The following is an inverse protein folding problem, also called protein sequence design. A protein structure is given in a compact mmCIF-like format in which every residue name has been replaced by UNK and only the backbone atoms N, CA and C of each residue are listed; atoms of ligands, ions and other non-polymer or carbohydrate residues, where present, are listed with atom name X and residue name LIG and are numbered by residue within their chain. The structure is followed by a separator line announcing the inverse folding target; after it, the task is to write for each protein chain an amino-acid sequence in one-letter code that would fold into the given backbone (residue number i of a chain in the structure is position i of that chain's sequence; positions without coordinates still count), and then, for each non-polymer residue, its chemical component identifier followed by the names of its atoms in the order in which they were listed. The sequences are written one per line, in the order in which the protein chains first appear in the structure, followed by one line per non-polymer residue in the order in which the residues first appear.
data_IF_317233129559
#
_entry.id   IF_317233129559
#
_cell.length_a   1.000
_cell.length_b   1.000
_cell.length_c   1.000
_cell.angle_alpha   90.00
_cell.angle_beta   90.00
_cell.angle_gamma   90.00
#
_symmetry.space_group_name_H-M   'P 1'
#
loop_
_entity.id
_entity.type
_entity.pdbx_description
1 polymer ?
#
# COMPACT_ATOMS: atom_id res chain seq x y z
N UNK A 1 19.36 -5.99 -7.02
CA UNK A 1 18.02 -6.71 -7.40
C UNK A 1 16.99 -6.37 -6.13
N UNK A 2 15.69 -5.55 -6.25
CA UNK A 2 15.05 -4.97 -5.64
C UNK A 2 13.86 -5.90 -4.95
N UNK A 3 13.97 -5.41 -3.63
CA UNK A 3 13.26 -6.37 -2.51
C UNK A 3 11.87 -6.13 -3.02
N UNK A 4 11.27 -5.69 -3.66
CA UNK A 4 9.82 -5.57 -4.14
C UNK A 4 9.08 -6.73 -4.41
N UNK A 5 10.13 -7.90 -5.03
CA UNK A 5 9.82 -9.35 -5.08
C UNK A 5 9.36 -10.02 -3.97
N UNK A 6 9.69 -9.35 -2.68
CA UNK A 6 8.83 -10.30 -1.64
C UNK A 6 7.39 -10.21 -1.43
N UNK A 7 6.41 -11.81 -1.40
CA UNK A 7 5.15 -11.36 -1.70
C UNK A 7 5.04 -11.10 -0.04
N UNK A 8 5.60 -11.14 0.80
CA UNK A 8 4.75 -9.69 2.15
C UNK A 8 4.29 -8.78 1.68
N UNK A 9 5.37 -8.10 1.23
CA UNK A 9 5.03 -6.62 0.57
C UNK A 9 3.54 -5.93 0.09
N UNK A 10 3.11 -6.84 -1.11
CA UNK A 10 2.32 -6.62 -1.83
C UNK A 10 1.10 -7.41 -1.12
N UNK A 11 1.07 -8.23 -0.17
CA UNK A 11 0.05 -8.82 0.42
C UNK A 11 -0.04 -7.91 1.94
N UNK A 12 1.01 -7.03 2.25
CA UNK A 12 0.77 -6.01 2.86
C UNK A 12 -0.42 -4.79 2.88
N UNK A 13 0.57 -4.31 1.72
CA UNK A 13 -0.30 -3.22 1.13
C UNK A 13 -1.48 -3.72 0.38
N UNK A 14 -2.00 -5.41 0.05
CA UNK A 14 -3.70 -5.38 0.02
C UNK A 14 -4.04 -5.43 1.26
N UNK A 15 -3.86 -5.90 2.08
CA UNK A 15 -4.56 -6.06 3.35
C UNK A 15 -5.10 -4.31 3.74
N UNK A 16 -3.84 -3.31 3.75
CA UNK A 16 -3.58 -2.28 4.12
C UNK A 16 -4.95 -1.10 3.28
N UNK A 17 -5.05 -1.79 2.14
CA UNK A 17 -6.07 -1.13 1.42
C UNK A 17 -7.40 -1.52 1.89
N UNK A 18 -7.04 -3.00 2.27
CA UNK A 18 -8.84 -3.73 2.38
C UNK A 18 -9.01 -3.21 3.42
N UNK A 19 -8.21 -2.70 4.51
CA UNK A 19 -8.38 -1.82 5.63
C UNK A 19 -8.83 -0.41 5.97
N UNK A 20 -8.49 0.16 4.96
CA UNK A 20 -9.28 1.29 4.57
C UNK A 20 -10.51 1.14 3.52
N UNK A 21 -10.75 0.40 3.38
CA UNK A 21 -12.21 -0.08 2.64
C UNK A 21 -12.73 -0.32 3.74
N UNK A 22 -13.29 -0.92 4.30
CA UNK A 22 -13.48 -1.45 5.87
C UNK A 22 -13.83 -0.33 6.48
N UNK A 23 -12.47 0.37 6.71
CA UNK A 23 -12.94 1.52 7.71
C UNK A 23 -13.63 2.41 6.58
N UNK A 24 -13.60 2.94 5.57
CA UNK A 24 -14.65 3.49 5.03
C UNK A 24 -16.03 3.15 4.72
N UNK A 25 -16.18 2.14 4.66
CA UNK A 25 -17.95 1.74 4.61
C UNK A 25 -18.24 1.56 6.16
N UNK A 26 -17.50 1.41 6.91
CA UNK A 26 -18.15 1.58 8.74
C UNK A 26 -18.32 3.20 8.86
N UNK A 27 -17.67 3.76 8.18
CA UNK A 27 -17.65 5.22 8.45
C UNK A 27 -18.93 5.58 7.67
N UNK A 28 -19.43 5.02 6.71
CA UNK A 28 -20.36 5.21 5.49
C UNK A 28 -21.61 4.44 6.59
N UNK A 29 -21.55 3.52 6.94
CA UNK A 29 -22.26 3.12 8.06
C UNK A 29 -23.18 3.80 9.29
N UNK A 30 -22.29 4.33 10.18
CA UNK A 30 -22.73 4.96 10.62
C UNK A 30 -22.72 6.54 10.32
N UNK A 31 -23.01 7.33 9.32
CA UNK A 31 -23.60 8.15 8.57
C UNK A 31 -24.93 7.67 8.02
N UNK A 32 -25.26 6.93 7.67
CA UNK A 32 -26.75 6.32 7.65
C UNK A 32 -26.96 6.05 8.91
N UNK A 33 -26.98 5.63 10.14
CA UNK A 33 -27.93 5.09 11.37
C UNK A 33 -27.58 5.70 12.61
N UNK A 34 -26.43 7.07 12.06
CA UNK A 34 -26.07 8.05 13.20
C UNK A 34 -25.20 8.21 14.29
N UNK A 35 -23.80 8.18 14.82
CA UNK A 35 -22.62 8.37 15.02
C UNK A 35 -22.83 7.38 15.89
N UNK A 36 -21.73 6.38 16.38
CA UNK A 36 -21.82 5.60 16.77
C UNK A 36 -20.34 6.28 17.58
N UNK A 37 -20.01 4.97 18.94
CA UNK A 37 -19.21 5.39 19.99
C UNK A 37 -17.58 5.34 19.50
N UNK A 38 -17.65 4.65 18.53
CA UNK A 38 -15.84 4.54 17.92
C UNK A 38 -16.02 5.14 16.62
N UNK A 39 -14.46 5.59 16.16
CA UNK A 39 -14.59 6.73 15.50
C UNK A 39 -14.00 5.82 14.18
N UNK A 40 -14.89 5.17 12.98
CA UNK A 40 -14.22 4.84 11.98
C UNK A 40 -13.27 5.03 11.26
N UNK A 41 -12.69 6.30 10.91
CA UNK A 41 -11.69 7.20 10.58
C UNK A 41 -10.61 6.68 11.40
N UNK A 42 -10.43 5.80 11.99
CA UNK A 42 -9.26 5.54 12.83
C UNK A 42 -8.84 4.30 12.31
N UNK A 43 -10.08 3.50 11.50
CA UNK A 43 -9.25 2.13 10.65
C UNK A 43 -8.99 2.60 9.63
N UNK A 44 -9.63 3.69 8.93
CA UNK A 44 -9.10 4.41 7.20
C UNK A 44 -7.96 5.04 7.46
N UNK A 45 -7.56 5.78 8.44
CA UNK A 45 -6.15 6.22 8.67
C UNK A 45 -5.17 4.99 8.67
N UNK A 46 -5.02 4.23 9.78
CA UNK A 46 -4.78 3.05 9.91
C UNK A 46 -3.99 2.04 8.64
N UNK A 47 -5.41 1.96 7.97
CA UNK A 47 -4.99 1.65 6.31
C UNK A 47 -4.69 2.47 5.70
N UNK A 48 -4.37 3.50 5.48
CA UNK A 48 -3.84 4.46 5.13
C UNK A 48 -2.32 4.86 5.41
N UNK A 49 -1.91 4.72 6.78
CA UNK A 49 -0.78 4.76 6.68
C UNK A 49 0.01 3.84 6.31
N UNK A 50 -0.78 2.41 6.70
CA UNK A 50 -0.16 1.33 6.33
C UNK A 50 0.58 1.51 4.72
N UNK A 51 -0.23 1.67 4.12
CA UNK A 51 -0.25 1.92 2.65
C UNK A 51 0.91 2.40 2.24
N UNK A 52 1.48 4.18 2.75
CA UNK A 52 2.21 5.04 2.68
C UNK A 52 3.68 4.26 3.27
N UNK A 53 3.69 3.36 4.39
CA UNK A 53 4.67 2.93 4.98
C UNK A 53 5.22 1.53 3.90
N UNK A 54 4.59 1.03 3.40
CA UNK A 54 4.83 -0.19 2.73
C UNK A 54 5.52 0.38 1.13
N UNK A 55 4.43 1.77 0.68
CA UNK A 55 5.11 1.85 -0.69
C UNK A 55 5.91 2.99 -0.38
N UNK A 56 6.21 3.84 0.61
CA UNK A 56 7.83 4.85 0.89
C UNK A 56 8.86 3.43 1.10
N UNK A 57 8.52 2.91 2.00
CA UNK A 57 9.80 1.67 2.47
C UNK A 57 10.27 0.53 2.11
N UNK A 58 9.44 0.29 0.76
CA UNK A 58 9.85 -1.14 0.18
C UNK A 58 10.84 -0.96 -0.55
N UNK A 59 11.48 -2.52 -0.78
CA UNK A 59 12.42 -2.22 -1.40
C UNK A 59 14.01 -2.16 -0.82
N UNK A 60 15.15 -1.92 -1.50
CA UNK A 60 16.27 -1.40 -0.51
C UNK A 60 16.56 0.13 0.26
N UNK A 61 16.42 -0.07 1.09
CA UNK A 61 16.51 1.26 1.93
C UNK A 61 17.78 1.14 2.46
N UNK A 62 18.42 2.32 2.57
CA UNK A 62 19.45 3.18 3.31
C UNK A 62 18.86 3.77 4.65
N UNK A 63 18.86 3.07 5.81
CA UNK A 63 18.43 3.72 7.13
C UNK A 63 19.55 4.74 7.23
N UNK A 64 20.76 5.10 6.83
CA UNK A 64 21.10 5.95 7.46
C UNK A 64 21.35 7.40 6.72
N UNK A 65 20.32 7.19 5.59
CA UNK A 65 20.60 7.69 4.42
C UNK A 65 19.94 9.46 4.88
N UNK A 66 19.90 10.34 4.52
CA UNK A 66 19.09 12.06 4.75
C UNK A 66 17.54 11.76 4.41
N UNK A 67 17.33 11.07 3.19
CA UNK A 67 16.53 10.68 2.44
C UNK A 67 15.59 9.67 3.39
N UNK A 68 15.99 8.84 3.88
CA UNK A 68 14.95 7.86 4.61
C UNK A 68 14.82 8.46 6.18
N UNK A 69 15.81 9.59 6.90
CA UNK A 69 15.69 10.56 7.58
C UNK A 69 14.25 11.26 7.51
N UNK A 70 14.00 12.30 6.48
CA UNK A 70 13.19 13.13 6.27
C UNK A 70 11.71 12.01 5.47
N UNK A 71 11.85 11.01 5.08
CA UNK A 71 10.45 9.99 5.06
C UNK A 71 9.99 9.58 6.33
N UNK A 72 10.66 8.93 7.44
CA UNK A 72 10.27 9.01 8.35
C UNK A 72 9.67 9.99 9.33
N UNK A 73 10.38 10.97 9.30
CA UNK A 73 9.78 12.31 9.86
C UNK A 73 8.73 12.44 9.38
N UNK A 74 8.55 12.51 7.72
CA UNK A 74 7.00 12.61 7.13
C UNK A 74 5.95 12.05 7.84
N UNK A 75 6.30 10.59 7.59
CA UNK A 75 5.25 9.35 8.16
C UNK A 75 5.50 10.09 9.31
N UNK A 76 6.04 10.14 10.54
CA UNK A 76 5.76 10.20 12.11
C UNK A 76 4.67 11.52 12.01
N UNK A 77 4.97 12.68 10.95
CA UNK A 77 4.19 13.45 11.45
C UNK A 77 3.06 13.33 10.97
N UNK A 78 2.78 12.75 10.00
CA UNK A 78 1.38 12.51 8.96
C UNK A 78 0.93 11.19 10.28
N UNK A 79 1.45 10.70 10.78
CA UNK A 79 0.70 9.45 11.48
C UNK A 79 0.32 10.45 13.02
N UNK A 80 1.16 11.39 13.21
CA UNK A 80 0.39 12.45 14.94
C UNK A 80 -0.55 12.92 13.85
N UNK A 81 -0.51 13.84 13.06
CA UNK A 81 -1.68 14.44 12.63
C UNK A 81 -3.18 13.57 11.95
N UNK A 82 -2.85 12.50 12.14
CA UNK A 82 -4.19 11.37 11.53
C UNK A 82 -4.48 10.74 12.87
N UNK A 83 -3.92 10.47 13.40
CA UNK A 83 -4.15 9.59 15.12
C UNK A 83 -4.48 10.60 16.37
N UNK A 84 -3.80 11.67 16.27
CA UNK A 84 -3.72 12.40 17.41
C UNK A 84 -4.68 12.80 17.52
N UNK A 85 -5.18 13.57 16.94
CA UNK A 85 -7.13 14.50 17.01
C UNK A 85 -7.75 12.97 17.43
N UNK A 86 -7.35 11.42 17.41
CA UNK A 86 -8.45 10.46 17.97
C UNK A 86 -7.93 10.13 19.15
N UNK A 87 -6.50 9.95 19.38
CA UNK A 87 -6.11 9.91 20.67
C UNK A 87 -6.54 10.84 21.79
N UNK A 88 -6.31 12.03 21.58
CA UNK A 88 -6.77 13.00 22.26
C UNK A 88 -8.19 13.02 22.46
N UNK A 89 -9.25 13.36 21.71
CA UNK A 89 -10.33 12.63 21.87
C UNK A 89 -11.30 11.57 22.87
N UNK A 90 -10.42 10.24 22.93
CA UNK A 90 -10.77 9.17 23.18
C UNK A 90 -10.36 9.37 24.95
N UNK A 91 -8.45 10.40 25.22
CA UNK A 91 -7.73 10.34 26.55
C UNK A 91 -8.25 11.78 27.17
N UNK A 92 -8.49 12.60 26.39
CA UNK A 92 -9.65 14.11 26.56
C UNK A 92 -10.29 15.07 25.96
N UNK A 93 -11.28 14.12 25.93
CA UNK A 93 -12.84 14.47 25.02
C UNK A 93 -12.81 15.79 25.63
N UNK A 94 -12.69 16.20 26.79
CA UNK A 94 -13.39 17.61 27.14
C UNK A 94 -12.25 18.60 27.25
N UNK A 95 -11.34 18.68 27.18
CA UNK A 95 -10.06 19.42 27.30
C UNK A 95 -10.09 20.94 26.51
N UNK A 96 -9.55 21.67 27.04
CA UNK A 96 -9.49 22.69 26.21
C UNK A 96 -8.27 22.76 25.07
N UNK A 97 -7.26 21.81 24.90
CA UNK A 97 -7.07 21.49 24.07
C UNK A 97 -7.34 20.53 22.98
N UNK A 98 -8.55 19.84 23.11
CA UNK A 98 -9.33 19.26 22.23
C UNK A 98 -10.01 20.33 21.53
N UNK A 99 -10.44 21.23 22.65
CA UNK A 99 -11.34 22.24 21.98
C UNK A 99 -10.61 23.46 21.02
N UNK A 100 -9.92 23.72 21.15
CA UNK A 100 -8.48 24.75 20.35
C UNK A 100 -8.29 23.90 19.19
N UNK A 101 -7.87 22.55 19.61
CA UNK A 101 -7.58 21.62 18.15
C UNK A 101 -8.76 21.59 17.10
N UNK A 102 -9.88 21.40 17.53
CA UNK A 102 -11.10 21.05 16.90
C UNK A 102 -11.55 22.95 15.88
N UNK A 103 -11.64 23.69 16.53
CA UNK A 103 -11.38 25.36 15.99
C UNK A 103 -10.31 25.23 14.88
N UNK A 104 -9.28 25.02 15.69
CA UNK A 104 -8.43 24.92 14.35
C UNK A 104 -8.20 24.71 13.11
N UNK A 105 -8.79 22.80 13.27
CA UNK A 105 -8.84 22.21 12.10
C UNK A 105 -10.04 22.74 11.45
N UNK A 106 -11.30 23.55 11.74
CA UNK A 106 -12.38 24.33 10.97
C UNK A 106 -11.91 25.55 10.32
N UNK A 107 -10.34 26.22 10.39
CA UNK A 107 -9.70 26.82 10.08
C UNK A 107 -9.32 26.17 8.56
N UNK A 108 -9.55 27.68 7.40
CA UNK A 108 -8.68 27.05 5.97
C UNK A 108 -6.96 26.79 6.41
N UNK A 109 -6.78 27.01 7.01
CA UNK A 109 -4.94 26.59 7.43
C UNK A 109 -4.93 25.59 7.46
N UNK A 110 -5.71 24.98 8.52
CA UNK A 110 -5.48 23.54 8.75
C UNK A 110 -5.21 22.52 7.33
N UNK A 111 -5.95 22.79 6.26
CA UNK A 111 -5.48 22.02 4.82
C UNK A 111 -3.96 22.02 4.19
N UNK A 112 -3.27 23.42 5.05
CA UNK A 112 -1.84 22.94 5.07
C UNK A 112 -1.14 22.02 5.94
N UNK A 113 -1.73 21.94 7.02
CA UNK A 113 -0.96 20.55 7.54
C UNK A 113 -1.19 19.17 6.99
N UNK A 114 -2.14 19.00 5.89
CA UNK A 114 -2.36 17.81 5.16
C UNK A 114 -1.23 18.09 3.86
N UNK A 115 -0.46 18.82 3.93
CA UNK A 115 0.66 18.88 2.69
C UNK A 115 1.30 18.01 2.60
N UNK A 116 2.30 17.47 3.91
CA UNK A 116 3.02 16.34 4.15
C UNK A 116 2.64 15.16 3.70
N UNK A 117 1.24 15.06 4.13
CA UNK A 117 0.39 13.31 3.52
C UNK A 117 0.77 13.19 2.21
N UNK A 118 0.42 14.73 1.28
CA UNK A 118 0.02 14.71 -0.24
C UNK A 118 1.48 14.68 -0.67
N UNK A 119 2.66 15.25 -0.09
CA UNK A 119 3.98 14.91 -0.38
C UNK A 119 4.29 13.50 -0.09
N UNK A 120 3.98 13.08 1.09
CA UNK A 120 4.43 11.40 1.44
C UNK A 120 3.88 10.33 0.27
N UNK A 121 2.56 11.08 -0.06
CA UNK A 121 1.63 9.80 -1.23
C UNK A 121 2.26 10.12 -2.58
N UNK A 122 2.79 11.10 -2.70
CA UNK A 122 3.39 11.23 -4.34
C UNK A 122 4.59 10.75 -4.32
N UNK A 123 5.50 10.96 -3.16
CA UNK A 123 6.76 10.41 -3.14
C UNK A 123 6.77 8.68 -3.18
N UNK A 124 6.04 8.12 -2.20
CA UNK A 124 5.89 6.94 -1.71
C UNK A 124 5.26 6.14 -3.28
N UNK A 125 4.23 6.77 -3.69
CA UNK A 125 3.40 6.64 -5.32
C UNK A 125 5.00 6.67 -6.28
N UNK A 126 5.58 7.26 -6.59
CA UNK A 126 6.90 7.35 -7.59
C UNK A 126 8.17 6.60 -7.05
N UNK A 127 8.39 6.34 -6.02
CA UNK A 127 8.79 5.45 -5.30
C UNK A 127 8.47 3.55 -5.32
N UNK A 128 7.55 3.42 -5.37
CA UNK A 128 6.48 2.14 -5.88
C UNK A 128 6.64 1.56 -7.08
N UNK A 129 6.35 3.02 -7.85
CA UNK A 129 6.60 2.65 -9.36
C UNK A 129 7.76 2.56 -9.48
N UNK A 130 9.30 3.37 -9.51
CA UNK A 130 10.83 2.76 -9.50
C UNK A 130 11.02 1.72 -9.53
N UNK A 131 10.23 0.73 -8.59
CA UNK A 131 11.21 -0.21 -8.13
C UNK A 131 10.90 -1.75 -9.06
N UNK A 132 10.44 -1.50 -10.33
CA UNK A 132 11.35 -2.32 -11.52
C UNK A 132 10.49 -3.75 -11.53
N UNK A 133 9.95 -4.35 -12.42
CA UNK A 133 9.01 -3.97 -13.77
C UNK A 133 7.95 -3.24 -13.19
N UNK A 134 7.85 -2.10 -13.74
CA UNK A 134 6.03 -1.07 -14.08
C UNK A 134 5.08 -2.70 -14.01
N UNK A 135 3.75 -3.13 -13.20
CA UNK A 135 2.97 -3.34 -14.07
C UNK A 135 1.45 -2.52 -13.36
N UNK A 136 0.39 -3.17 -14.27
CA UNK A 136 -0.87 -2.50 -14.20
C UNK A 136 -1.42 -2.26 -12.61
N UNK A 137 -1.09 -3.39 -11.85
CA UNK A 137 -1.21 -3.50 -10.64
C UNK A 137 -0.85 -2.78 -9.66
N UNK A 138 0.62 -2.27 -9.54
CA UNK A 138 1.65 -1.61 -9.78
C UNK A 138 1.03 -0.11 -10.07
N UNK A 139 0.38 0.35 -10.94
CA UNK A 139 -0.12 1.59 -11.04
C UNK A 139 -1.65 1.71 -10.61
N UNK A 140 -1.95 0.74 -10.49
CA UNK A 140 -3.33 0.87 -9.60
C UNK A 140 -3.29 1.15 -7.76
N UNK A 141 -2.26 0.53 -7.37
CA UNK A 141 -2.06 0.88 -5.85
C UNK A 141 -1.46 1.93 -6.12
N UNK A 142 -0.45 2.64 -6.85
CA UNK A 142 0.06 3.93 -7.11
C UNK A 142 -0.64 4.89 -7.07
N UNK A 143 -2.11 4.87 -8.19
CA UNK A 143 -2.64 5.92 -7.95
C UNK A 143 -3.96 5.75 -7.00
N UNK A 144 -4.27 4.15 -6.83
CA UNK A 144 -5.35 4.03 -5.38
C UNK A 144 -5.00 5.27 -4.17
N UNK A 145 -3.68 5.14 -3.47
CA UNK A 145 -2.98 5.87 -2.50
C UNK A 145 -3.68 7.32 -3.03
N UNK A 146 -3.10 7.82 -3.92
CA UNK A 146 -3.34 9.35 -4.35
C UNK A 146 -4.52 9.97 -4.57
N UNK A 147 -5.19 9.32 -4.90
CA UNK A 147 -6.56 9.27 -4.80
C UNK A 147 -7.19 10.00 -3.25
N UNK A 148 -6.87 8.52 -2.40
CA UNK A 148 -6.82 8.70 -1.39
C UNK A 148 -6.41 9.90 -0.38
N UNK A 149 -5.09 10.41 -0.70
CA UNK A 149 -4.46 11.35 0.05
C UNK A 149 -5.11 12.81 -0.68
N UNK A 150 -5.49 12.84 -1.78
CA UNK A 150 -6.50 13.81 -2.41
C UNK A 150 -7.21 14.36 -2.03
N UNK A 151 -8.26 13.20 -1.78
CA UNK A 151 -9.60 13.26 -1.36
C UNK A 151 -9.65 12.90 0.38
N UNK A 152 -8.68 12.91 1.38
CA UNK A 152 -9.05 13.31 2.67
C UNK A 152 -8.57 15.29 2.30
N UNK A 153 -7.79 15.64 1.47
CA UNK A 153 -7.71 17.29 1.80
C UNK A 153 -8.92 17.68 1.57
N UNK A 154 -9.37 17.21 0.04
CA UNK A 154 -11.07 17.72 -0.09
C UNK A 154 -11.99 17.61 0.90
N UNK A 155 -11.98 15.88 1.59
CA UNK A 155 -12.75 16.16 2.60
C UNK A 155 -12.99 16.70 3.75
N UNK A 156 -11.58 17.31 4.44
CA UNK A 156 -11.42 18.52 5.52
C UNK A 156 -12.07 19.44 4.81
N UNK A 157 -11.85 19.99 3.64
CA UNK A 157 -12.17 21.08 3.02
C UNK A 157 -13.63 21.47 3.05
N UNK A 158 -14.53 20.24 2.55
CA UNK A 158 -15.40 19.82 2.78
C UNK A 158 -16.26 20.11 3.97
N UNK A 159 -15.91 19.43 4.79
CA UNK A 159 -15.71 19.50 6.72
C UNK A 159 -15.96 21.06 6.72
N UNK A 160 -15.21 22.08 6.39
CA UNK A 160 -15.33 23.22 6.81
C UNK A 160 -16.07 24.20 5.90
N UNK A 161 -17.09 23.38 4.79
CA UNK A 161 -17.26 24.71 3.91
C UNK A 161 -18.97 24.38 3.62
N UNK A 162 -19.33 23.05 4.27
CA UNK A 162 -20.69 22.34 4.00
C UNK A 162 -21.11 21.42 5.26
N UNK A 163 -20.61 22.23 6.92
CA UNK A 163 -20.98 21.82 7.80
C UNK A 163 -22.75 21.42 8.04
N UNK A 164 -23.66 21.71 7.19
CA UNK A 164 -25.11 21.47 7.42
C UNK A 164 -25.61 20.83 6.54
N UNK A 165 -24.43 20.26 5.69
CA UNK A 165 -25.02 19.01 5.04
C UNK A 165 -24.82 18.00 5.30
N UNK A 166 -23.99 17.74 6.83
CA UNK A 166 -23.47 16.64 7.16
C UNK A 166 -24.77 15.86 7.57
N UNK A 167 -25.90 16.09 8.03
CA UNK A 167 -26.93 15.78 7.83
C UNK A 167 -28.03 14.76 6.54
N UNK A 168 -27.19 15.33 5.46
CA UNK A 168 -28.02 14.75 4.54
C UNK A 168 -27.46 13.61 3.55
N UNK A 169 -27.58 12.45 2.98
CA UNK A 169 -27.22 10.99 2.72
C UNK A 169 -26.45 11.25 2.02
N UNK A 170 -25.27 10.28 2.59
CA UNK A 170 -23.84 10.12 2.00
C UNK A 170 -23.76 10.03 0.49
N UNK A 171 -24.67 9.77 -0.30
CA UNK A 171 -24.69 10.56 -1.68
C UNK A 171 -24.44 12.00 -1.90
N UNK A 172 -24.55 12.92 -0.96
CA UNK A 172 -23.75 14.68 -0.36
C UNK A 172 -22.71 14.46 0.20
N UNK A 173 -21.82 13.29 0.26
CA UNK A 173 -20.42 13.27 0.98
C UNK A 173 -19.50 12.80 -0.75
N UNK A 174 -19.19 13.14 -1.70
CA UNK A 174 -18.27 13.46 -2.49
C UNK A 174 -16.59 12.78 -2.37
N UNK A 175 -16.50 13.52 -1.01
CA UNK A 175 -15.23 13.11 -0.61
C UNK A 175 -14.84 11.84 -0.55
N UNK A 176 -15.79 11.24 0.71
CA UNK A 176 -15.47 9.87 0.76
C UNK A 176 -15.76 8.51 0.06
N UNK A 177 -16.75 9.16 -1.11
CA UNK A 177 -16.92 8.48 -2.15
C UNK A 177 -15.64 8.17 -3.08
N UNK A 178 -14.77 9.14 -2.99
CA UNK A 178 -13.46 9.54 -3.75
C UNK A 178 -12.37 8.60 -2.99
N UNK A 179 -12.72 8.57 -1.60
CA UNK A 179 -11.53 7.81 -0.52
C UNK A 179 -11.96 6.45 -0.61
N UNK A 180 -13.09 5.93 -0.44
CA UNK A 180 -13.46 4.76 -1.37
C UNK A 180 -13.11 3.74 -2.40
N UNK A 181 -12.73 4.40 -3.47
CA UNK A 181 -12.42 4.74 -4.61
C UNK A 181 -11.32 4.42 -4.84
N UNK A 182 -10.32 5.32 -4.06
CA UNK A 182 -9.15 5.28 -4.03
C UNK A 182 -8.41 3.76 -3.42
N UNK A 183 -9.04 3.44 -2.27
CA UNK A 183 -8.89 2.53 -1.68
C UNK A 183 -9.23 0.79 -2.02
N UNK A 184 -10.55 1.10 -3.11
CA UNK A 184 -10.65 -0.01 -3.69
C UNK A 184 -9.96 -0.19 -5.05
N UNK A 185 -9.41 0.94 -5.48
CA UNK A 185 -8.56 0.89 -6.77
C UNK A 185 -7.99 0.40 -5.97
N UNK A 186 -6.89 0.75 -5.39
CA UNK A 186 -5.40 0.15 -4.58
C UNK A 186 -5.44 -1.60 -4.35
N UNK A 187 -6.74 -1.60 -3.91
CA UNK A 187 -6.99 -2.76 -3.23
C UNK A 187 -6.88 -3.80 -4.79
N UNK A 188 -7.68 -3.37 -5.95
CA UNK A 188 -7.45 -4.27 -6.79
C UNK A 188 -6.15 -4.34 -7.45
N UNK A 189 -5.70 -3.25 -7.12
CA UNK A 189 -3.94 -3.41 -8.03
C UNK A 189 -3.15 -3.73 -6.91
N UNK A 190 -3.54 -4.15 -5.90
CA UNK A 190 -2.30 -5.04 -4.78
C UNK A 190 -3.06 -6.51 -4.74
N UNK A 191 -4.51 -6.80 -4.91
CA UNK A 191 -4.68 -8.05 -4.81
C UNK A 191 -4.33 -8.82 -6.25
N UNK A 192 -4.54 -8.15 -7.29
CA UNK A 192 -4.05 -8.74 -8.69
C UNK A 192 -2.95 -9.33 -8.85
N UNK A 193 -1.42 -8.57 -7.84
CA UNK A 193 -0.27 -8.33 -7.79
C UNK A 193 0.04 -10.26 -7.10
N UNK A 194 -1.10 -10.24 -5.74
CA UNK A 194 -0.69 -11.26 -4.77
C UNK A 194 -1.18 -12.49 -6.03
N UNK A 195 -2.20 -12.53 -6.64
CA UNK A 195 -2.55 -13.61 -7.06
C UNK A 195 -1.89 -13.46 -8.36
N UNK A 196 -1.28 -13.25 -9.04
CA UNK A 196 -0.47 -13.33 -10.65
C UNK A 196 0.78 -13.94 -10.27
N UNK A 197 1.26 -13.62 -8.83
CA UNK A 197 2.60 -14.20 -8.63
C UNK A 197 2.07 -15.72 -7.66
N UNK A 198 1.07 -15.83 -7.05
CA UNK A 198 0.38 -16.92 -6.66
C UNK A 198 0.34 -18.17 -7.58
N UNK A 199 -0.20 -17.73 -8.48
CA UNK A 199 -0.14 -18.67 -9.94
C UNK A 199 1.05 -19.01 -10.41
N UNK A 200 2.48 -17.96 -10.34
CA UNK A 200 3.45 -18.05 -11.24
C UNK A 200 4.28 -19.35 -10.36
N UNK A 201 4.31 -19.32 -8.70
CA UNK A 201 5.47 -19.84 -8.33
C UNK A 201 4.70 -21.21 -8.27
N UNK A 202 2.88 -21.58 -8.02
CA UNK A 202 2.51 -23.29 -8.25
C UNK A 202 3.12 -23.56 -9.79
N UNK A 203 3.01 -22.63 -10.57
CA UNK A 203 3.01 -23.11 -12.19
C UNK A 203 4.60 -23.45 -12.06
N UNK A 204 5.95 -22.87 -11.25
CA UNK A 204 7.01 -23.19 -11.18
C UNK A 204 7.03 -24.73 -10.74
N UNK A 205 6.85 -24.40 -9.60
CA UNK A 205 6.47 -26.02 -8.23
C UNK A 205 6.34 -27.37 -9.44
N UNK A 206 4.77 -27.06 -10.16
CA UNK A 206 4.55 -27.93 -10.80
C UNK A 206 5.44 -28.89 -11.83
N UNK A 207 6.18 -27.12 -12.32
CA UNK A 207 7.35 -27.88 -13.69
C UNK A 207 8.80 -28.05 -12.86
N UNK A 208 8.66 -27.80 -11.71
CA UNK A 208 10.17 -28.17 -11.07
C UNK A 208 10.18 -29.57 -10.68
N UNK A 209 8.36 -30.33 -10.46
CA UNK A 209 8.36 -31.66 -9.85
C UNK A 209 8.40 -32.42 -11.34
N UNK A 210 7.86 -32.05 -12.36
CA UNK A 210 8.02 -32.75 -13.45
C UNK A 210 9.40 -33.02 -14.40
N UNK A 211 10.34 -32.16 -13.80
CA UNK A 211 11.70 -32.19 -14.28
C UNK A 211 12.26 -33.10 -13.40
N UNK A 212 12.46 -33.55 -12.15
CA UNK A 212 12.87 -34.39 -11.20
C UNK A 212 12.47 -36.04 -11.37
N UNK A 213 11.23 -36.06 -12.33
CA UNK A 213 10.24 -37.50 -12.52
C UNK A 213 10.47 -37.69 -14.57
N UNK A 214 11.89 -37.65 -14.96
CA UNK A 214 12.06 -38.38 -16.14
C UNK A 214 12.67 -39.48 -15.25
N UNK A 215 12.46 -40.71 -15.45
CA UNK A 215 13.93 -41.63 -15.26
C UNK A 215 14.77 -41.59 -15.65
N UNK A 216 16.20 -41.89 -15.81
CA UNK A 216 17.50 -42.01 -16.34
C UNK A 216 17.22 -43.00 -17.26
N UNK A 217 16.99 -42.83 -18.60
CA UNK A 217 17.18 -44.26 -19.74
C UNK A 217 18.48 -44.82 -19.02
N UNK A 218 17.93 -46.05 -19.37
CA UNK A 218 19.22 -47.30 -18.45
C UNK A 218 20.43 -47.39 -19.79
N UNK A 219 21.37 -46.83 -19.48
CA UNK A 219 22.16 -46.66 -20.53
C UNK A 219 22.46 -47.72 -21.04
N UNK A 220 22.60 -47.95 -22.98
CA UNK A 220 22.91 -48.60 -23.74
C UNK A 220 24.73 -48.30 -23.69
N UNK A 221 25.12 -48.92 -23.34
CA UNK A 221 27.02 -48.51 -23.76
C UNK A 221 27.90 -50.04 -23.49
N UNK A 222 27.40 -50.64 -24.26
CA UNK A 222 28.63 -51.95 -24.62
C UNK A 222 28.98 -51.58 -26.34
N UNK A 223 29.68 -51.40 -26.76
CA UNK A 223 31.08 -51.43 -26.97
C UNK A 223 32.15 -51.58 -28.30
N UNK A 224 32.44 -50.10 -28.75
CA UNK A 224 33.32 -50.78 -30.20
C UNK A 224 34.57 -50.22 -30.12
N UNK A 225 35.29 -51.03 -29.75
CA UNK A 225 36.93 -51.17 -29.73
C UNK A 225 37.34 -50.53 -31.57
N UNK A 226 38.10 -49.71 -31.41
CA UNK A 226 39.05 -49.94 -32.56
C UNK A 226 40.44 -49.85 -32.43
N UNK A 227 40.92 -50.95 -32.25
CA UNK A 227 42.06 -50.54 -32.72
C UNK A 227 42.86 -49.74 -34.10
N UNK A 228 44.13 -49.59 -33.72
CA UNK A 228 44.36 -49.00 -34.79
C UNK A 228 46.27 -48.59 -34.42
N UNK A 229 47.47 -49.61 -34.31
CA UNK A 229 48.86 -49.24 -34.09
C UNK A 229 48.91 -48.62 -34.74
N UNK A 230 50.41 -47.54 -34.17
CA UNK A 230 51.85 -46.96 -34.80
C UNK A 230 52.41 -46.17 -36.42
N UNK A 231 52.68 -45.49 -36.07
CA UNK A 231 53.59 -44.24 -36.81
C UNK A 231 53.91 -43.50 -36.67
N UNK A 232 54.99 -43.75 -35.55
CA UNK A 232 56.06 -42.66 -35.25
C UNK A 232 57.18 -42.97 -36.08
N UNK A 233 58.16 -42.07 -36.94
CA UNK A 233 59.43 -41.84 -37.70
C UNK A 233 60.01 -40.67 -36.80
N UNK A 234 60.96 -40.98 -36.33
CA UNK A 234 62.19 -40.28 -36.21
C UNK A 234 62.93 -39.24 -37.05
N UNK A 235 62.94 -38.02 -37.46
CA UNK A 235 64.04 -37.20 -37.83
C UNK A 235 63.95 -36.03 -38.03
#
# INVERSE_FOLDING_TARGET
MSDTRRPRAVAILALAYALGVAGTLWDWHDHLIGPGTQPPHLVIDLGGLVVLGVLAFSGKTDLRSRSFAVLYVLLALVALIALGPFLLMMAAPRSALMADLMRSMMSGGALLAYVPLVLLAGWGAWRWLSLAPLSVGRLAAAVGIIVVATATVWDLYWHQTHAMEVRASMAALPPHQAILAGFVIGLIGAAYGVTARSGSDLVAELMGRTRLETPAEPGLTAGFRSDVPSGGNST
#
